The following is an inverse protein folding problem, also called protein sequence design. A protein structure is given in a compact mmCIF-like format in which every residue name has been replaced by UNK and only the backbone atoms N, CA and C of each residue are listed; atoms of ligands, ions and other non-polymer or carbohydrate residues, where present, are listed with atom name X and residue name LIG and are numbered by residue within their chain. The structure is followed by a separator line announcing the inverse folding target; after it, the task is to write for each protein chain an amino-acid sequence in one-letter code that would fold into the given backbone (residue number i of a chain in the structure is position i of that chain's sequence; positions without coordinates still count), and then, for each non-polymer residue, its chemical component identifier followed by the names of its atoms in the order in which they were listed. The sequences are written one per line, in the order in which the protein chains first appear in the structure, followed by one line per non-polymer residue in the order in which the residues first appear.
data_IF_941323200470
#
_entry.id   IF_941323200470
#
_cell.length_a   1.000
_cell.length_b   1.000
_cell.length_c   1.000
_cell.angle_alpha   90.00
_cell.angle_beta   90.00
_cell.angle_gamma   90.00
#
_symmetry.space_group_name_H-M   'P 1'
#
loop_
_entity.id
_entity.type
_entity.pdbx_description
1 polymer ?
#
# COMPACT_ATOMS: atom_id res chain seq x y z
N UNK A 1 7.51 -14.42 -16.47
CA UNK A 1 6.95 -15.29 -15.69
C UNK A 1 5.43 -13.73 -15.28
N UNK A 2 4.13 -14.91 -15.03
CA UNK A 2 2.58 -14.53 -14.51
C UNK A 2 3.04 -13.34 -13.43
N UNK A 3 1.82 -12.38 -13.31
CA UNK A 3 2.14 -11.54 -12.09
C UNK A 3 1.52 -12.83 -10.83
N UNK A 4 1.00 -13.55 -10.51
CA UNK A 4 0.83 -14.37 -9.83
C UNK A 4 2.09 -15.19 -9.12
N UNK A 5 2.46 -16.18 -10.33
CA UNK A 5 3.27 -16.61 -9.89
C UNK A 5 4.64 -16.19 -9.22
N UNK A 6 4.94 -14.49 -9.97
CA UNK A 6 5.77 -13.11 -8.58
C UNK A 6 5.13 -13.84 -7.07
N UNK A 7 4.19 -13.06 -7.21
CA UNK A 7 3.42 -13.08 -5.97
C UNK A 7 3.82 -13.53 -5.11
N UNK A 8 3.52 -15.46 -5.05
CA UNK A 8 3.38 -16.87 -4.61
C UNK A 8 4.99 -17.00 -4.25
N UNK A 9 5.65 -16.21 -5.41
CA UNK A 9 7.30 -17.23 -4.51
C UNK A 9 7.55 -15.91 -4.00
N UNK A 10 7.05 -15.05 -3.57
CA UNK A 10 7.53 -14.08 -2.01
C UNK A 10 6.65 -14.38 -1.22
N UNK A 11 5.56 -15.18 -0.87
CA UNK A 11 4.94 -15.49 0.11
C UNK A 11 5.79 -16.58 0.93
N UNK A 12 5.96 -16.46 2.44
CA UNK A 12 6.78 -17.03 3.05
C UNK A 12 5.69 -17.81 4.82
N UNK A 13 6.84 -18.78 5.07
CA UNK A 13 5.86 -19.86 5.91
C UNK A 13 5.60 -19.03 7.01
N UNK A 14 4.24 -18.61 7.75
CA UNK A 14 4.09 -17.69 9.05
C UNK A 14 4.33 -16.53 9.02
N UNK A 15 4.59 -16.03 7.80
CA UNK A 15 4.76 -14.41 7.67
C UNK A 15 3.77 -13.80 6.74
N UNK A 16 3.37 -13.08 6.36
CA UNK A 16 2.51 -12.01 5.71
C UNK A 16 2.75 -11.54 4.94
N UNK A 17 2.57 -11.66 3.78
CA UNK A 17 3.30 -10.84 2.54
C UNK A 17 2.25 -9.49 2.27
N UNK A 18 2.91 -7.87 2.48
CA UNK A 18 2.04 -7.37 1.81
C UNK A 18 2.40 -6.40 0.83
N UNK A 19 1.13 -6.86 -0.31
CA UNK A 19 1.10 -6.08 -1.05
C UNK A 19 -0.12 -4.67 -1.29
N UNK A 20 1.09 -3.72 -2.01
CA UNK A 20 0.82 -2.61 -1.90
C UNK A 20 0.12 -2.11 -3.02
N UNK A 21 -1.03 -1.21 -3.54
CA UNK A 21 -1.10 -0.14 -4.77
C UNK A 21 -1.91 0.78 -4.61
N UNK A 22 -2.14 1.62 -5.00
CA UNK A 22 -2.62 2.76 -4.98
C UNK A 22 -4.00 2.56 -6.09
N UNK A 23 -5.45 2.59 -5.02
CA UNK A 23 -6.83 2.02 -5.92
C UNK A 23 -6.79 0.87 -6.75
N UNK A 24 -6.42 0.00 -5.29
CA UNK A 24 -5.98 -1.61 -5.27
C UNK A 24 -7.06 -2.40 -5.75
N UNK A 25 -8.16 -1.95 -5.61
CA UNK A 25 -10.03 -2.29 -6.32
C UNK A 25 -9.41 -2.97 -7.87
N UNK A 26 -8.89 -1.82 -8.16
CA UNK A 26 -9.03 -2.11 -10.22
C UNK A 26 -7.85 -3.31 -10.12
N UNK A 27 -6.79 -2.71 -10.01
CA UNK A 27 -5.75 -3.89 -10.58
C UNK A 27 -6.11 -5.23 -9.78
N UNK A 28 -6.53 -5.58 -8.59
CA UNK A 28 -7.02 -6.59 -8.45
C UNK A 28 -8.08 -7.44 -8.95
N UNK A 29 -8.79 -7.07 -9.51
CA UNK A 29 -9.97 -6.63 -10.53
C UNK A 29 -9.34 -7.31 -11.99
N UNK A 30 -8.54 -6.06 -12.60
CA UNK A 30 -7.69 -6.54 -13.84
C UNK A 30 -6.92 -8.03 -13.43
N UNK A 31 -5.75 -8.08 -12.84
CA UNK A 31 -5.56 -9.57 -12.42
C UNK A 31 -6.01 -10.58 -11.67
N UNK A 32 -7.62 -10.51 -11.70
CA UNK A 32 -8.57 -11.53 -11.60
C UNK A 32 -8.10 -12.69 -10.59
N UNK A 33 -8.10 -11.38 -9.36
CA UNK A 33 -7.23 -11.97 -7.64
C UNK A 33 -7.92 -13.12 -7.59
N UNK A 34 -9.48 -12.86 -7.27
CA UNK A 34 -10.33 -13.51 -6.82
C UNK A 34 -9.81 -14.98 -7.27
N UNK A 35 -9.91 -15.54 -8.50
CA UNK A 35 -9.56 -16.46 -9.38
C UNK A 35 -8.43 -17.41 -8.80
N UNK A 36 -7.32 -15.95 -9.10
CA UNK A 36 -6.03 -16.55 -8.43
C UNK A 36 -5.66 -16.95 -6.86
N UNK A 37 -6.39 -16.57 -6.40
CA UNK A 37 -6.12 -17.03 -4.90
C UNK A 37 -7.28 -17.93 -4.37
N UNK A 38 -8.51 -18.14 -5.13
CA UNK A 38 -8.89 -19.24 -4.73
C UNK A 38 -8.50 -20.59 -5.22
N UNK A 39 -8.20 -20.61 -6.59
CA UNK A 39 -7.15 -21.49 -7.34
C UNK A 39 -5.69 -22.07 -6.29
N UNK A 40 -4.61 -21.17 -5.93
CA UNK A 40 -3.95 -21.03 -4.95
C UNK A 40 -4.16 -21.59 -3.53
N UNK A 41 -5.64 -21.93 -2.97
CA UNK A 41 -6.15 -22.47 -1.73
C UNK A 41 -5.92 -21.24 -0.78
N UNK A 42 -6.41 -20.23 -1.12
CA UNK A 42 -6.62 -18.76 -0.13
C UNK A 42 -7.74 -19.25 0.52
N UNK A 43 -8.11 -18.63 1.62
CA UNK A 43 -9.18 -18.48 2.60
C UNK A 43 -9.30 -16.92 2.30
N UNK A 44 -10.81 -15.93 2.30
CA UNK A 44 -10.62 -14.83 2.94
C UNK A 44 -11.11 -14.80 4.26
N UNK A 45 -9.90 -13.68 4.77
CA UNK A 45 -10.11 -13.45 6.39
C UNK A 45 -10.70 -11.86 6.96
N UNK A 46 -10.34 -11.03 5.75
CA UNK A 46 -11.02 -9.48 6.11
C UNK A 46 -11.05 -8.94 4.99
N UNK A 47 -12.42 -8.31 4.63
CA UNK A 47 -12.47 -7.51 3.56
C UNK A 47 -12.96 -6.10 3.60
N UNK A 48 -12.60 -5.47 3.63
CA UNK A 48 -13.22 -4.07 3.69
C UNK A 48 -12.61 -3.33 2.13
N UNK A 49 -13.84 -2.69 1.71
CA UNK A 49 -13.94 -1.73 0.57
C UNK A 49 -15.01 -0.75 0.97
N UNK A 50 -14.10 0.45 1.05
CA UNK A 50 -15.28 1.67 1.07
C UNK A 50 -14.24 3.15 0.76
N UNK A 51 -14.86 4.00 -0.19
CA UNK A 51 -14.04 5.02 -0.69
C UNK A 51 -12.68 4.56 -1.36
N UNK A 52 -11.58 5.56 -0.59
CA UNK A 52 -10.60 5.04 -0.67
C UNK A 52 -9.73 3.95 -0.20
N UNK A 53 -10.46 3.43 0.86
CA UNK A 53 -10.08 2.31 2.23
C UNK A 53 -10.36 1.31 1.08
N UNK A 54 -9.20 0.51 1.06
CA UNK A 54 -9.17 -1.06 0.39
C UNK A 54 -8.26 -1.79 0.96
N UNK A 55 -8.57 -2.84 1.47
CA UNK A 55 -8.22 -3.73 2.54
C UNK A 55 -8.48 -4.95 2.21
N UNK A 56 -7.83 -6.29 1.90
CA UNK A 56 -8.10 -7.65 1.38
C UNK A 56 -7.19 -8.65 1.89
N UNK A 57 -7.47 -9.21 3.05
CA UNK A 57 -6.41 -10.09 3.70
C UNK A 57 -7.21 -11.55 3.47
N UNK A 58 -6.01 -12.73 3.01
CA UNK A 58 -6.18 -13.72 2.96
C UNK A 58 -5.03 -14.30 3.57
N UNK A 59 -5.54 -15.87 3.84
CA UNK A 59 -4.78 -16.79 4.47
C UNK A 59 -5.05 -18.58 4.34
N UNK A 60 -4.29 -19.16 4.07
CA UNK A 60 -4.02 -20.44 3.98
C UNK A 60 -3.21 -21.07 5.62
N UNK A 61 -2.76 -22.38 5.58
CA UNK A 61 -2.34 -23.11 6.73
C UNK A 61 -0.75 -22.58 6.90
N UNK A 62 -0.52 -22.26 5.45
CA UNK A 62 1.42 -22.05 5.81
C UNK A 62 1.64 -20.60 5.60
N UNK A 63 0.35 -19.61 5.13
CA UNK A 63 1.22 -18.13 5.20
C UNK A 63 -0.23 -17.57 4.68
N UNK A 64 0.31 -16.17 4.91
CA UNK A 64 -0.80 -14.99 4.63
C UNK A 64 -0.31 -14.00 3.46
N UNK A 65 -1.57 -13.51 2.69
CA UNK A 65 -1.20 -11.77 2.11
C UNK A 65 -2.48 -11.28 2.62
N UNK A 66 -1.83 -9.80 2.73
CA UNK A 66 -2.58 -8.67 2.66
C UNK A 66 -2.58 -7.71 1.37
N UNK A 67 -3.71 -7.41 0.63
CA UNK A 67 -3.72 -6.68 -0.33
C UNK A 67 -4.24 -4.86 0.27
N UNK A 68 -3.16 -4.16 0.08
CA UNK A 68 -3.67 -2.79 0.83
C UNK A 68 -3.60 -1.35 -0.19
N UNK A 69 -4.34 -1.10 0.25
CA UNK A 69 -4.56 0.77 -0.54
C UNK A 69 -3.24 1.34 -0.42
N UNK A 70 -2.35 2.00 -1.07
CA UNK A 70 -1.49 2.95 -0.73
C UNK A 70 -2.31 4.25 -0.09
N UNK A 71 -4.09 4.50 -0.73
CA UNK A 71 -4.27 5.35 0.10
C UNK A 71 -5.44 5.71 0.89
N UNK A 72 -5.28 4.44 1.45
CA UNK A 72 -5.22 4.23 3.27
C UNK A 72 -4.43 4.73 3.77
N UNK A 73 -3.10 5.58 3.62
CA UNK A 73 -2.37 6.33 4.01
C UNK A 73 -2.14 7.90 3.30
N UNK A 74 -2.04 7.84 2.11
CA UNK A 74 -1.89 8.80 1.38
C UNK A 74 -2.96 9.49 0.43
N UNK A 75 -4.49 10.17 1.14
CA UNK A 75 -5.31 10.56 0.38
C UNK A 75 -4.82 11.47 -0.96
N UNK A 76 -4.52 11.23 -1.79
CA UNK A 76 -4.20 12.09 -3.09
C UNK A 76 -4.16 11.50 -4.49
N UNK A 77 -3.98 12.58 -5.37
CA UNK A 77 -3.93 11.57 -7.07
C UNK A 77 -1.91 11.39 -6.86
N UNK A 78 -1.94 10.60 -7.98
CA UNK A 78 -0.42 9.83 -7.77
C UNK A 78 0.69 11.33 -8.78
N UNK A 79 0.01 12.39 -9.21
CA UNK A 79 0.14 13.36 -9.86
C UNK A 79 0.84 14.24 -8.86
N UNK A 80 0.20 14.34 -7.75
CA UNK A 80 0.14 15.31 -6.19
C UNK A 80 1.27 14.83 -5.81
N UNK A 81 1.30 13.27 -5.54
CA UNK A 81 2.35 12.86 -4.45
C UNK A 81 3.78 12.83 -5.39
N UNK A 82 3.78 12.71 -6.73
CA UNK A 82 5.20 12.90 -7.80
C UNK A 82 5.46 14.47 -7.48
N UNK A 83 4.70 15.40 -7.36
CA UNK A 83 5.55 17.04 -7.65
C UNK A 83 5.50 17.00 -5.97
N UNK A 84 4.94 16.48 -4.91
CA UNK A 84 5.61 17.23 -3.29
C UNK A 84 6.54 16.29 -3.13
N UNK A 85 6.89 14.93 -4.02
CA UNK A 85 8.11 14.00 -3.24
C UNK A 85 9.62 14.54 -4.79
N UNK A 86 9.42 15.20 -6.05
CA UNK A 86 9.74 15.95 -6.71
C UNK A 86 10.02 14.33 -7.81
N UNK A 87 9.41 13.61 -7.75
CA UNK A 87 9.19 12.71 -8.76
C UNK A 87 8.00 13.07 -10.02
N UNK A 88 8.41 13.69 -11.36
CA UNK A 88 7.68 14.10 -12.06
C UNK A 88 6.55 12.69 -12.91
N UNK A 89 4.94 12.89 -12.35
CA UNK A 89 4.61 11.68 -13.32
C UNK A 89 4.61 11.78 -14.56
N UNK A 90 4.54 10.55 -15.62
CA UNK A 90 4.31 10.60 -16.73
C UNK A 90 3.32 10.19 -17.39
N UNK A 91 2.47 11.39 -18.17
CA UNK A 91 1.36 11.10 -18.40
C UNK A 91 1.16 9.94 -19.74
N UNK A 92 0.22 9.15 -19.58
CA UNK A 92 -0.21 8.52 -21.09
C UNK A 92 -1.26 8.92 -21.64
N UNK A 93 -1.03 8.71 -22.94
CA UNK A 93 -2.11 8.86 -23.80
C UNK A 93 -2.67 7.39 -24.39
N UNK A 94 -3.72 7.00 -23.57
CA UNK A 94 -3.99 5.50 -23.69
C UNK A 94 -4.42 5.06 -24.69
N UNK A 95 -4.88 5.76 -25.71
CA UNK A 95 -5.38 5.85 -27.52
C UNK A 95 -4.17 5.49 -27.97
N UNK A 96 -3.06 6.39 -27.85
CA UNK A 96 -1.42 6.16 -29.05
C UNK A 96 -0.49 5.89 -28.68
N UNK A 97 -0.54 5.68 -27.17
CA UNK A 97 0.77 5.30 -26.81
C UNK A 97 1.51 3.58 -27.31
N UNK A 98 2.85 3.83 -27.52
CA UNK A 98 3.12 2.32 -27.27
C UNK A 98 3.27 1.53 -26.54
N UNK A 99 3.66 0.61 -26.28
CA UNK A 99 3.98 -0.72 -25.35
C UNK A 99 5.00 -0.26 -24.90
N UNK A 100 5.92 0.34 -25.45
CA UNK A 100 7.15 0.64 -24.62
C UNK A 100 7.12 2.03 -23.87
N UNK A 101 6.42 2.94 -24.54
CA UNK A 101 5.82 4.17 -23.90
C UNK A 101 5.39 3.57 -22.10
N UNK A 102 4.18 2.70 -22.58
CA UNK A 102 3.12 2.32 -21.26
C UNK A 102 3.93 1.95 -20.51
N UNK A 103 4.88 0.89 -20.88
CA UNK A 103 5.89 0.10 -19.81
C UNK A 103 6.91 1.33 -19.27
N UNK A 104 7.07 2.20 -19.73
CA UNK A 104 8.05 3.36 -19.29
C UNK A 104 6.99 4.10 -18.06
N UNK A 105 5.69 4.55 -18.31
CA UNK A 105 5.02 5.03 -17.53
C UNK A 105 4.53 4.11 -16.45
N UNK A 106 4.36 3.01 -16.58
CA UNK A 106 3.99 2.05 -15.39
C UNK A 106 4.91 2.13 -14.56
N UNK A 107 6.53 1.60 -15.36
CA UNK A 107 7.38 2.10 -14.22
C UNK A 107 7.76 3.19 -13.30
N UNK A 108 7.24 4.58 -13.96
CA UNK A 108 7.93 5.45 -13.64
C UNK A 108 6.39 5.81 -12.54
N UNK A 109 5.30 5.20 -12.36
CA UNK A 109 4.56 5.14 -11.50
C UNK A 109 4.36 4.26 -10.48
N UNK A 110 4.97 3.16 -10.28
CA UNK A 110 5.56 2.09 -8.87
C UNK A 110 6.55 3.06 -8.84
N UNK A 111 7.44 3.88 -9.21
CA UNK A 111 8.71 4.25 -8.38
C UNK A 111 8.26 5.41 -7.83
N UNK A 112 7.27 6.16 -8.06
CA UNK A 112 6.15 7.35 -7.30
C UNK A 112 5.87 6.81 -5.95
N UNK A 113 5.07 5.45 -6.14
CA UNK A 113 4.41 5.02 -5.11
C UNK A 113 5.88 4.63 -4.19
N UNK A 114 6.60 3.72 -4.50
CA UNK A 114 7.81 2.88 -3.98
C UNK A 114 8.70 4.70 -3.06
N UNK A 115 8.73 5.64 -3.50
CA UNK A 115 9.82 6.64 -3.15
C UNK A 115 8.94 7.22 -2.22
N UNK A 116 7.61 7.38 -2.11
CA UNK A 116 6.78 7.89 -1.50
C UNK A 116 6.53 7.13 -0.06
N UNK A 117 6.41 5.79 -0.24
CA UNK A 117 6.13 4.78 0.84
C UNK A 117 7.66 4.84 2.45
N UNK A 118 8.95 4.91 1.33
CA UNK A 118 10.36 5.00 1.93
C UNK A 118 10.09 6.19 2.57
N UNK A 119 9.50 7.57 2.33
CA UNK A 119 9.72 8.54 3.35
C UNK A 119 8.83 8.03 4.07
N UNK A 120 7.65 7.56 4.13
CA UNK A 120 7.01 7.42 5.20
C UNK A 120 7.67 6.53 5.79
N UNK A 121 8.17 5.49 5.57
CA UNK A 121 8.59 4.66 6.61
C UNK A 121 9.68 5.15 7.26
N UNK A 122 10.66 6.25 6.57
CA UNK A 122 11.93 6.63 7.39
C UNK A 122 10.98 7.94 8.69
N UNK A 123 9.98 8.52 8.01
CA UNK A 123 8.83 9.23 9.33
C UNK A 123 8.56 8.19 10.34
N UNK A 124 8.36 7.06 9.46
CA UNK A 124 7.68 6.30 11.48
C UNK A 124 8.92 6.16 12.00
N UNK A 125 9.93 5.76 11.46
CA UNK A 125 11.03 5.21 12.21
C UNK A 125 11.93 6.14 12.69
N UNK A 126 12.13 7.58 12.05
CA UNK A 126 12.07 8.52 13.01
C UNK A 126 11.27 9.04 14.14
N UNK A 127 9.89 9.08 14.25
CA UNK A 127 9.02 9.02 15.15
C UNK A 127 9.03 8.31 16.13
N UNK A 128 9.83 7.40 16.32
CA UNK A 128 9.57 5.99 16.89
C UNK A 128 7.65 5.44 16.73
N UNK A 129 7.10 5.61 15.69
CA UNK A 129 5.91 5.04 16.00
C UNK A 129 5.93 2.92 15.97
N UNK A 130 4.94 3.02 17.06
CA UNK A 130 5.20 1.67 17.71
C UNK A 130 5.03 0.60 16.26
N UNK A 131 3.81 0.64 15.35
CA UNK A 131 3.39 0.04 14.36
C UNK A 131 2.84 0.22 13.10
N UNK A 132 2.89 0.10 11.94
CA UNK A 132 2.54 0.62 10.97
C UNK A 132 1.53 -0.33 10.66
N UNK A 133 0.35 0.02 11.06
CA UNK A 133 -1.15 -0.43 10.62
C UNK A 133 -1.67 0.08 9.02
N UNK A 134 -2.68 -0.95 9.26
CA UNK A 134 -3.24 -0.89 7.32
C UNK A 134 -4.39 0.55 7.05
N UNK A 135 -4.60 1.55 8.47
CA UNK A 135 -4.52 2.85 7.96
C UNK A 135 -4.13 4.10 8.39
N UNK A 136 -4.05 5.06 8.36
CA UNK A 136 -3.79 6.31 9.02
C UNK A 136 -4.18 6.38 10.14
N UNK A 137 -5.80 6.13 10.51
CA UNK A 137 -6.39 6.29 11.41
C UNK A 137 -5.63 5.08 13.08
N UNK A 138 -5.20 4.04 12.31
CA UNK A 138 -5.08 2.80 13.25
C UNK A 138 -3.25 2.77 13.68
N UNK A 139 -3.15 3.45 12.48
CA UNK A 139 -1.30 3.86 12.75
C UNK A 139 -1.23 5.03 13.54
N UNK A 140 -1.78 5.89 13.48
CA UNK A 140 -1.99 7.23 14.63
C UNK A 140 -2.40 6.33 16.12
N UNK A 141 -3.60 6.24 16.36
CA UNK A 141 -3.69 5.37 17.51
C UNK A 141 -2.78 4.45 17.76
N UNK A 142 -2.19 3.52 16.92
CA UNK A 142 -0.76 3.06 17.65
C UNK A 142 0.47 3.62 17.86
N UNK A 143 0.78 4.77 17.45
CA UNK A 143 1.76 5.58 17.84
C UNK A 143 0.82 6.22 18.98
N UNK A 144 -0.07 7.25 18.96
CA UNK A 144 -0.44 7.57 20.26
C UNK A 144 -0.72 6.65 21.79
N UNK A 145 -1.26 5.25 21.60
CA UNK A 145 -0.53 4.32 22.61
C UNK A 145 0.68 4.07 23.28
N UNK A 146 1.72 4.29 22.23
CA UNK A 146 3.05 3.87 22.58
C UNK A 146 3.67 4.51 23.72
N UNK A 147 3.13 6.56 23.00
CA UNK A 147 3.90 7.40 23.55
C UNK A 147 3.37 8.01 24.81
N UNK A 148 1.72 7.18 25.10
CA UNK A 148 0.76 7.66 26.56
C UNK A 148 1.50 6.32 27.74
N UNK A 149 1.84 5.21 26.95
CA UNK A 149 2.65 4.18 27.89
C UNK A 149 4.07 4.89 27.97
N UNK A 150 5.08 5.35 27.47
CA UNK A 150 6.16 5.53 27.44
C UNK A 150 6.54 6.95 28.45
N UNK A 151 5.33 7.87 28.59
CA UNK A 151 5.39 8.99 29.22
C UNK A 151 6.17 10.10 28.37
N UNK A 152 6.15 10.06 26.84
CA UNK A 152 6.39 10.93 26.12
C UNK A 152 5.57 11.95 25.06
N UNK A 153 5.71 13.30 25.31
CA UNK A 153 4.44 14.65 25.25
C UNK A 153 3.91 14.40 23.62
N UNK A 154 2.56 14.55 23.63
CA UNK A 154 1.57 14.57 22.42
C UNK A 154 1.73 15.18 21.47
N UNK A 155 2.53 15.63 20.99
CA UNK A 155 2.99 16.47 19.84
C UNK A 155 2.61 15.37 18.41
N UNK A 156 2.93 14.32 18.77
CA UNK A 156 2.94 13.40 17.18
C UNK A 156 1.29 13.08 16.78
N UNK A 157 0.22 13.62 17.44
CA UNK A 157 -1.23 12.82 16.58
C UNK A 157 -1.68 14.16 15.49
N UNK A 158 -1.11 15.38 15.68
CA UNK A 158 -1.54 16.78 14.50
C UNK A 158 -0.55 16.30 13.25
N UNK A 159 0.59 15.91 13.19
CA UNK A 159 1.18 15.61 11.92
C UNK A 159 0.85 14.26 11.29
N UNK A 160 0.19 13.70 11.91
CA UNK A 160 -0.73 12.38 11.27
C UNK A 160 -1.92 12.97 10.43
N UNK A 161 -2.42 14.03 10.88
CA UNK A 161 -4.04 14.36 10.76
C UNK A 161 -3.50 15.08 9.30
N UNK A 162 -2.16 16.29 9.46
CA UNK A 162 -2.01 17.47 8.66
C UNK A 162 -0.80 17.76 7.84
N UNK A 163 0.23 16.54 7.76
CA UNK A 163 0.77 16.45 6.51
C UNK A 163 0.94 15.24 5.50
N UNK A 164 0.33 14.60 5.67
CA UNK A 164 -0.14 13.52 4.58
C UNK A 164 -1.64 13.73 3.98
#
# INVERSE_FOLDING_TARGET
MAFWDFVFSHTERKQKLWVIARNLTFDFTVVKGWRHLRKAGYKLKFFHNQGTCNIISVRKKSNAIVFLDSMNWFVESLEKTGERIGIKRIAVDYKTCSKSELSTACKNHVLIELENFKLFIRFLEGNKVARLCYTRGSTAMAAFLLSHYAGVNLFYMIMLKGVF
#
